data_IF_696595766551
#
_entry.id   IF_696595766551
#
_cell.length_a   1.000
_cell.length_b   1.000
_cell.length_c   1.000
_cell.angle_alpha   90.00
_cell.angle_beta   90.00
_cell.angle_gamma   90.00
#
_symmetry.space_group_name_H-M   'P 1'
#
loop_
_entity.id
_entity.type
_entity.pdbx_description
1 polymer ?
#
# COMPACT_ATOMS: atom_id res chain seq x y z
N UNK A 1 20.05 -21.89 -16.60
CA UNK A 1 19.16 -21.27 -15.85
C UNK A 1 17.64 -21.18 -16.59
N UNK A 2 16.69 -21.17 -15.99
CA UNK A 2 15.32 -20.85 -16.58
C UNK A 2 15.57 -19.50 -15.75
N UNK A 3 15.29 -18.41 -17.10
CA UNK A 3 15.09 -16.72 -16.51
C UNK A 3 13.37 -16.98 -15.83
N UNK A 4 13.38 -16.71 -15.16
CA UNK A 4 12.88 -16.61 -13.74
C UNK A 4 11.20 -15.37 -14.74
N UNK A 5 9.97 -15.96 -15.30
CA UNK A 5 9.05 -15.07 -15.90
C UNK A 5 8.54 -14.20 -15.16
N UNK A 6 8.68 -12.54 -15.22
CA UNK A 6 7.99 -12.20 -14.55
C UNK A 6 6.67 -11.93 -14.12
N UNK A 7 5.59 -11.89 -13.10
CA UNK A 7 4.90 -11.90 -12.88
C UNK A 7 3.80 -10.91 -13.39
N UNK A 8 3.41 -10.18 -13.98
CA UNK A 8 2.54 -9.53 -14.68
C UNK A 8 0.97 -9.59 -13.87
N UNK A 9 0.02 -8.37 -13.22
CA UNK A 9 -1.25 -8.44 -12.59
C UNK A 9 -1.51 -7.57 -13.53
N UNK A 10 -2.90 -7.45 -13.39
CA UNK A 10 -3.96 -6.64 -13.88
C UNK A 10 -4.81 -6.26 -12.75
N UNK A 11 -5.46 -5.11 -12.62
CA UNK A 11 -6.24 -4.58 -11.13
C UNK A 11 -6.78 -3.78 -11.60
N UNK A 12 -8.64 -3.57 -11.45
CA UNK A 12 -9.27 -2.55 -11.76
C UNK A 12 -8.78 -1.28 -11.00
N UNK A 13 -9.20 -1.16 -9.49
CA UNK A 13 -8.64 0.05 -8.92
C UNK A 13 -7.41 -0.27 -8.66
N UNK A 14 -6.88 0.77 -7.60
CA UNK A 14 -5.46 0.41 -7.47
C UNK A 14 -5.34 0.11 -6.22
N UNK A 15 -6.02 -0.12 -5.05
CA UNK A 15 -6.18 -0.57 -4.10
C UNK A 15 -6.43 -2.40 -3.89
N UNK A 16 -7.05 -3.11 -5.29
CA UNK A 16 -7.23 -4.38 -5.37
C UNK A 16 -5.55 -4.94 -5.79
N UNK A 17 -5.08 -4.15 -5.78
CA UNK A 17 -3.41 -4.76 -5.74
C UNK A 17 -2.71 -5.19 -4.32
N UNK A 18 -3.49 -5.25 -3.59
CA UNK A 18 -3.03 -5.38 -1.91
C UNK A 18 -3.59 -6.98 -2.01
N UNK A 19 -4.28 -7.53 -2.51
CA UNK A 19 -4.80 -8.94 -2.82
C UNK A 19 -3.37 -9.59 -3.58
N UNK A 20 -3.15 -9.21 -4.62
CA UNK A 20 -1.91 -9.88 -5.39
C UNK A 20 -1.02 -10.10 -4.19
N UNK A 21 -0.50 -8.70 -3.87
CA UNK A 21 0.56 -8.64 -2.95
C UNK A 21 0.93 -9.77 -1.73
N UNK A 22 0.01 -9.73 -0.99
CA UNK A 22 -0.77 -10.83 0.57
C UNK A 22 -0.35 -12.08 -0.27
N UNK A 23 -1.50 -12.12 -1.34
CA UNK A 23 -0.98 -14.24 -2.20
C UNK A 23 0.40 -13.97 -2.44
N UNK A 24 1.02 -12.77 -2.91
CA UNK A 24 2.51 -13.20 -3.06
C UNK A 24 3.50 -13.48 -1.90
N UNK A 25 2.99 -12.55 -1.07
CA UNK A 25 3.81 -12.54 0.41
C UNK A 25 4.03 -14.01 0.65
N UNK A 26 2.26 -14.63 1.11
CA UNK A 26 1.18 -16.10 1.01
C UNK A 26 2.62 -17.19 0.38
N UNK A 27 2.75 -17.14 -0.81
CA UNK A 27 3.38 -18.19 -1.66
C UNK A 27 4.87 -17.66 -1.41
N UNK A 28 5.47 -16.89 -0.89
CA UNK A 28 6.65 -17.00 -0.47
C UNK A 28 7.59 -16.11 -1.43
N UNK A 29 7.13 -15.60 -2.80
CA UNK A 29 7.19 -15.23 -3.55
C UNK A 29 7.65 -13.54 -3.65
N UNK A 30 7.24 -12.90 -2.83
CA UNK A 30 7.45 -11.71 -2.35
C UNK A 30 8.16 -11.94 -1.09
N UNK A 31 9.28 -11.43 -0.52
CA UNK A 31 9.43 -11.18 1.11
C UNK A 31 8.79 -10.47 2.45
N UNK A 32 8.55 -11.35 3.34
CA UNK A 32 7.27 -11.13 4.09
C UNK A 32 7.58 -9.48 4.82
N UNK A 33 8.55 -8.92 4.78
CA UNK A 33 9.04 -7.55 5.40
C UNK A 33 10.26 -6.84 4.53
N UNK A 34 10.15 -5.31 4.28
CA UNK A 34 11.54 -4.77 4.07
C UNK A 34 11.68 -5.11 2.37
N UNK A 35 10.63 -4.66 1.95
CA UNK A 35 10.66 -4.41 0.52
C UNK A 35 10.11 -3.17 0.10
N UNK A 36 10.60 -2.87 -1.16
CA UNK A 36 10.34 -1.38 -1.72
C UNK A 36 9.42 -1.42 -2.88
N UNK A 37 8.71 -0.94 -2.78
CA UNK A 37 7.64 -0.41 -3.95
C UNK A 37 7.96 0.46 -4.69
N UNK A 38 7.90 0.57 -6.01
CA UNK A 38 8.27 1.41 -7.27
C UNK A 38 6.38 1.64 -7.09
N UNK A 39 6.04 2.84 -7.60
CA UNK A 39 4.92 3.15 -7.26
C UNK A 39 4.88 4.61 -8.54
N UNK A 40 4.28 4.27 -9.69
CA UNK A 40 4.49 5.19 -10.96
C UNK A 40 3.14 5.48 -11.02
N UNK A 41 2.88 6.60 -10.95
CA UNK A 41 1.38 7.55 -11.01
C UNK A 41 1.36 8.79 -10.61
N UNK A 42 0.24 9.89 -10.69
CA UNK A 42 0.11 10.94 -10.72
C UNK A 42 -0.13 11.28 -8.92
N UNK A 43 -0.74 10.38 -8.49
CA UNK A 43 -1.00 10.50 -7.54
C UNK A 43 -0.25 9.68 -5.84
N UNK A 44 0.24 10.24 -5.17
CA UNK A 44 1.20 9.45 -3.60
C UNK A 44 0.53 8.17 -3.49
N UNK A 45 -0.80 8.60 -3.81
CA UNK A 45 -1.50 6.77 -2.71
C UNK A 45 -1.15 6.55 -1.08
N UNK A 46 -1.00 8.11 -0.70
CA UNK A 46 -0.66 8.35 0.87
C UNK A 46 -1.56 8.32 1.99
N UNK A 47 -2.50 8.67 0.87
CA UNK A 47 -3.68 9.29 2.15
C UNK A 47 -3.63 8.43 3.28
N UNK A 48 -4.33 8.86 4.26
CA UNK A 48 -4.52 8.08 5.76
C UNK A 48 -5.75 7.56 5.83
N UNK A 49 -6.59 6.19 5.61
CA UNK A 49 -7.87 5.72 5.75
C UNK A 49 -8.10 5.79 6.97
N UNK A 50 -8.87 7.14 7.22
CA UNK A 50 -9.16 7.77 8.79
C UNK A 50 -10.24 7.16 9.26
N UNK A 51 -11.22 6.11 8.31
CA UNK A 51 -12.22 5.37 8.52
C UNK A 51 -12.02 3.89 9.04
N UNK A 52 -10.84 3.27 8.62
CA UNK A 52 -10.37 2.54 8.85
C UNK A 52 -9.66 2.09 10.78
N UNK A 53 -10.41 1.02 11.28
CA UNK A 53 -9.62 0.41 12.42
C UNK A 53 -8.23 0.25 12.06
N UNK A 54 -7.18 0.33 12.88
CA UNK A 54 -5.19 -0.26 12.41
C UNK A 54 -5.69 -1.80 12.45
N UNK A 55 -6.37 -2.45 13.56
CA UNK A 55 -6.65 -3.57 13.50
C UNK A 55 -7.04 -4.27 12.14
N UNK A 56 -7.74 -3.96 11.67
CA UNK A 56 -8.38 -4.14 10.35
C UNK A 56 -7.31 -4.46 9.11
N UNK A 57 -5.82 -3.80 9.17
CA UNK A 57 -5.05 -3.87 8.56
C UNK A 57 -4.56 -5.45 8.32
N UNK A 58 -4.52 -6.22 10.05
CA UNK A 58 -3.81 -7.50 10.13
C UNK A 58 -5.27 -8.85 9.61
N UNK A 59 -6.33 -8.07 8.74
CA UNK A 59 -7.49 -9.32 8.95
C UNK A 59 -7.63 -9.16 6.71
N UNK A 60 -7.37 -9.35 6.42
CA UNK A 60 -6.77 -9.10 4.74
C UNK A 60 -8.61 -8.57 4.08
N UNK A 61 -9.09 -9.59 4.12
CA UNK A 61 -10.36 -9.27 3.61
C UNK A 61 -11.26 -8.05 4.19
N UNK A 62 -11.27 -7.83 5.42
CA UNK A 62 -11.76 -6.79 5.92
C UNK A 62 -11.17 -5.49 5.47
N UNK A 63 -9.89 -5.81 5.39
CA UNK A 63 -9.03 -4.46 5.05
C UNK A 63 -10.06 -4.33 3.24
N UNK A 64 -9.96 -4.94 2.33
CA UNK A 64 -10.40 -4.74 1.58
C UNK A 64 -11.76 -4.27 1.47
N UNK A 65 -12.65 -4.79 1.92
CA UNK A 65 -13.90 -4.45 1.92
C UNK A 65 -14.19 -3.17 2.53
N UNK A 66 -13.29 -2.94 3.04
CA UNK A 66 -13.22 -1.45 4.25
C UNK A 66 -12.71 -0.35 3.25
N UNK A 67 -11.64 -0.57 2.17
CA UNK A 67 -11.24 -0.05 1.08
C UNK A 67 -12.04 0.24 -0.11
N UNK A 68 -12.73 -0.99 -0.32
CA UNK A 68 -14.17 -1.14 -1.71
C UNK A 68 -15.31 0.03 -0.98
N UNK A 69 -15.50 -0.05 -0.06
CA UNK A 69 -16.51 0.85 0.87
C UNK A 69 -16.34 2.04 1.16
N UNK A 70 -14.89 2.51 0.62
CA UNK A 70 -14.21 3.95 0.52
C UNK A 70 -13.96 4.49 -0.60
N UNK A 71 -14.66 5.63 -0.81
CA UNK A 71 -14.27 6.53 -2.20
C UNK A 71 -12.51 6.55 -1.86
N UNK A 72 -11.98 7.08 -1.11
CA UNK A 72 -10.76 7.27 -0.52
C UNK A 72 -10.09 5.57 -0.83
N UNK A 73 -10.66 4.94 -0.77
CA UNK A 73 -9.86 3.69 -1.15
C UNK A 73 -8.70 3.37 -1.58
N UNK A 74 -8.81 3.84 -3.01
CA UNK A 74 -7.81 4.21 -4.60
C UNK A 74 -6.78 4.86 -3.87
N UNK A 75 -6.97 5.54 -3.14
CA UNK A 75 -5.61 6.06 -2.90
C UNK A 75 -4.90 6.16 -0.93
N UNK A 76 -5.77 5.23 -0.22
CA UNK A 76 -5.02 5.21 1.31
C UNK A 76 -4.52 3.45 1.61
N UNK A 77 -4.18 2.73 0.20
CA UNK A 77 -3.88 1.59 0.20
C UNK A 77 -2.82 1.18 0.37
N UNK A 78 -1.60 2.24 0.59
CA UNK A 78 -0.27 2.02 0.91
C UNK A 78 0.33 1.97 2.58
N UNK A 79 -0.22 2.75 2.72
CA UNK A 79 0.35 2.93 4.41
C UNK A 79 -0.16 1.80 5.14
N UNK A 80 -1.21 0.85 4.86
CA UNK A 80 -1.82 -0.69 5.25
C UNK A 80 -0.36 -1.07 5.37
N UNK A 81 0.07 -1.30 4.02
CA UNK A 81 1.72 -2.33 4.09
C UNK A 81 2.42 -1.74 4.61
N UNK A 82 3.16 -0.61 4.89
CA UNK A 82 4.01 -0.02 6.06
C UNK A 82 3.46 -0.57 6.98
N UNK A 83 2.33 -0.07 7.82
CA UNK A 83 2.04 -0.41 9.03
C UNK A 83 1.70 -1.70 9.43
N UNK A 84 1.44 -2.92 8.36
CA UNK A 84 1.94 -4.30 8.62
C UNK A 84 3.70 -4.84 8.59
N UNK A 85 4.53 -3.79 8.39
CA UNK A 85 5.43 -3.68 8.30
C UNK A 85 6.01 -5.15 7.26
N UNK A 86 5.48 -4.88 6.12
CA UNK A 86 5.53 -5.84 4.66
C UNK A 86 6.72 -4.72 4.37
N UNK A 87 5.91 -3.40 3.92
CA UNK A 87 6.57 -2.18 3.21
C UNK A 87 7.57 -1.46 3.81
N UNK A 88 9.35 -1.65 3.36
CA UNK A 88 9.95 -0.81 4.04
C UNK A 88 10.43 0.61 3.52
N UNK A 89 9.45 0.33 2.44
CA UNK A 89 10.08 2.04 1.33
C UNK A 89 9.53 2.21 0.15
N UNK A 90 8.91 3.23 0.11
CA UNK A 90 8.11 3.64 -1.32
C UNK A 90 9.35 4.56 -2.02
N UNK A 91 9.39 4.48 -3.50
CA UNK A 91 9.62 4.90 -4.40
C UNK A 91 8.70 5.91 -5.08
N UNK A 92 8.27 6.70 -4.96
CA UNK A 92 7.03 7.62 -6.07
C UNK A 92 7.70 7.85 -7.31
N UNK A 93 7.24 8.10 -8.63
CA UNK A 93 6.87 8.42 -9.60
C UNK A 93 6.33 8.96 -10.34
N UNK A 94 6.66 10.46 -10.13
CA UNK A 94 5.61 11.42 -10.74
C UNK A 94 5.48 11.96 -11.89
N UNK A 95 4.89 12.55 -12.39
CA UNK A 95 4.90 13.38 -13.47
C UNK A 95 5.64 14.78 -13.05
N UNK A 96 5.70 15.80 -13.76
CA UNK A 96 6.54 16.99 -13.26
C UNK A 96 5.19 17.82 -12.92
N UNK A 97 3.60 17.29 -13.37
CA UNK A 97 2.64 18.24 -12.67
C UNK A 97 1.70 17.82 -11.37
N UNK A 98 2.13 16.91 -11.15
CA UNK A 98 1.84 16.34 -9.47
C UNK A 98 2.83 17.09 -8.63
N UNK A 99 2.05 17.88 -7.67
CA UNK A 99 2.34 18.66 -6.73
C UNK A 99 2.22 18.41 -5.43
N UNK A 100 1.80 17.12 -5.19
CA UNK A 100 0.76 17.16 -3.76
C UNK A 100 2.25 16.55 -2.40
N UNK A 101 3.63 16.32 -3.07
CA UNK A 101 4.50 16.20 -2.83
C UNK A 101 5.64 16.88 -3.04
N UNK A 102 6.71 17.85 -2.57
CA UNK A 102 7.75 17.70 -3.21
C UNK A 102 8.69 16.95 -3.35
N UNK A 103 9.67 17.02 -4.28
CA UNK A 103 10.67 16.23 -5.04
C UNK A 103 11.77 15.77 -3.67
N UNK A 104 11.96 14.31 -3.25
CA UNK A 104 12.99 14.78 -2.51
C UNK A 104 13.03 13.20 -1.12
N UNK A 105 13.36 12.99 -0.14
CA UNK A 105 13.67 11.86 0.62
C UNK A 105 12.94 12.73 1.82
N UNK A 106 11.77 11.57 1.78
CA UNK A 106 11.00 12.11 3.04
C UNK A 106 11.32 10.63 4.65
N UNK A 107 11.35 10.99 5.75
CA UNK A 107 11.18 9.63 6.14
C UNK A 107 10.06 9.57 7.29
N UNK A 108 9.00 9.28 7.70
CA UNK A 108 8.08 9.58 8.74
C UNK A 108 7.47 7.43 8.63
N UNK A 109 7.06 7.56 10.08
CA UNK A 109 6.39 6.16 10.69
C UNK A 109 4.72 6.30 10.42
N UNK A 110 4.70 5.55 10.47
CA UNK A 110 3.19 5.07 10.20
C UNK A 110 2.49 4.11 11.62
N UNK A 111 1.56 4.38 12.45
CA UNK A 111 1.32 4.18 13.59
C UNK A 111 -0.40 4.20 13.51
N UNK A 112 -0.43 3.37 14.75
CA UNK A 112 -1.98 3.69 15.37
C UNK A 112 -2.27 4.96 15.85
N UNK A 113 -3.50 5.51 15.64
CA UNK A 113 -3.89 6.52 16.48
C UNK A 113 -4.39 6.10 17.93
N UNK A 114 -3.37 6.87 18.70
CA UNK A 114 -3.44 6.47 20.03
C UNK A 114 -5.05 6.72 20.41
N UNK A 115 -6.14 7.87 20.38
CA UNK A 115 -7.07 8.28 20.78
C UNK A 115 -8.36 7.24 20.66
N UNK A 116 -8.22 6.47 19.08
CA UNK A 116 -9.14 6.09 18.43
C UNK A 116 -9.28 5.15 17.66
N UNK A 117 -7.74 4.52 17.59
CA UNK A 117 -7.33 3.02 17.27
C UNK A 117 -7.59 2.74 15.59
N UNK A 118 -7.70 3.97 14.90
CA UNK A 118 -7.52 3.92 13.47
C UNK A 118 -6.33 4.11 12.73
N UNK A 119 -5.83 3.75 12.01
CA UNK A 119 -4.74 4.19 11.26
C UNK A 119 -4.67 5.74 10.50
#
# INVERSE_FOLDING_TARGET
MLSKQLRVIVVDDHHHVLEPIHQAIRKRTLPFSNWTLVHFDAHPDLAFPRDIPASCVFTPSALYDALDSSEAGIASFLLPLAFAGHMGSLVWVKPPWANQMAMGNETFTVSEHMDNGKL
#
